data_IF_867751849039
#
_entry.id   IF_867751849039
#
_cell.length_a   1.000
_cell.length_b   1.000
_cell.length_c   1.000
_cell.angle_alpha   90.00
_cell.angle_beta   90.00
_cell.angle_gamma   90.00
#
_symmetry.space_group_name_H-M   'P 1'
#
loop_
_entity.id
_entity.type
_entity.pdbx_description
1 polymer ?
#
# COMPACT_ATOMS: atom_id res chain seq x y z
N UNK A 1 -7.89 4.78 -11.13
CA UNK A 1 -7.86 3.87 -10.24
C UNK A 1 -6.81 3.98 -9.09
N UNK A 2 -7.58 2.71 -7.72
CA UNK A 2 -6.92 2.62 -6.85
C UNK A 2 -5.93 1.37 -6.63
N UNK A 3 -4.70 1.93 -5.75
CA UNK A 3 -3.80 1.18 -5.72
C UNK A 3 -4.04 0.75 -3.92
N UNK A 4 -4.28 -0.48 -3.30
CA UNK A 4 -4.22 -0.73 -1.82
C UNK A 4 -2.67 -1.52 -1.90
N UNK A 5 -1.61 -1.55 -0.74
CA UNK A 5 -0.69 -1.81 -0.30
C UNK A 5 -0.67 -2.28 0.97
N UNK A 6 -0.67 -3.68 1.22
CA UNK A 6 -0.71 -4.60 2.42
C UNK A 6 -2.23 -4.94 2.68
N UNK A 7 -2.85 -5.04 1.09
CA UNK A 7 -4.49 -5.25 1.49
C UNK A 7 -4.41 -7.05 2.12
N UNK A 8 -3.60 -7.61 1.94
CA UNK A 8 -3.65 -9.53 2.34
C UNK A 8 -3.76 -9.10 4.10
N UNK A 9 -3.10 -7.69 4.98
CA UNK A 9 -3.29 -7.86 5.94
C UNK A 9 -4.44 -7.47 7.45
N UNK A 10 -4.99 -7.42 8.10
CA UNK A 10 -6.17 -7.35 8.58
C UNK A 10 -6.84 -5.60 8.60
N UNK A 11 -6.38 -4.80 8.45
CA UNK A 11 -6.84 -3.18 8.10
C UNK A 11 -7.25 -3.74 6.48
N UNK A 12 -5.82 -3.46 5.88
CA UNK A 12 -5.79 -3.39 4.43
C UNK A 12 -6.99 -4.27 3.57
N UNK A 13 -6.91 -5.71 4.35
CA UNK A 13 -8.45 -6.36 4.08
C UNK A 13 -9.39 -5.67 3.52
N UNK A 14 -9.69 -5.33 5.03
CA UNK A 14 -10.88 -4.89 5.37
C UNK A 14 -11.53 -3.31 4.52
N UNK A 15 -10.39 -2.86 3.89
CA UNK A 15 -9.81 -1.62 3.06
C UNK A 15 -10.32 -2.07 1.42
N UNK A 16 -9.33 -2.90 1.21
CA UNK A 16 -10.24 -3.63 -0.35
C UNK A 16 -11.52 -3.94 0.01
N UNK A 17 -12.26 -4.54 0.58
CA UNK A 17 -13.32 -5.50 1.11
C UNK A 17 -14.37 -4.15 0.98
N UNK A 18 -13.90 -2.95 1.40
CA UNK A 18 -15.09 -1.82 1.38
C UNK A 18 -15.00 -1.01 0.10
N UNK A 19 -13.67 -0.94 -0.58
CA UNK A 19 -13.12 -0.37 -1.73
C UNK A 19 -14.25 -1.33 -3.06
N UNK A 20 -13.51 -2.24 -3.05
CA UNK A 20 -14.43 -3.26 -3.81
C UNK A 20 -16.07 -3.35 -3.88
N UNK A 21 -16.61 -3.02 -2.85
CA UNK A 21 -18.24 -3.23 -2.27
C UNK A 21 -18.66 -1.48 -3.05
N UNK A 22 -18.08 -0.43 -2.76
CA UNK A 22 -18.24 0.84 -3.62
C UNK A 22 -18.09 0.72 -4.93
N UNK A 23 -17.61 -0.10 -5.59
CA UNK A 23 -17.16 -0.23 -7.18
C UNK A 23 -16.16 0.56 -7.90
N UNK A 24 -14.87 0.76 -6.88
CA UNK A 24 -14.38 1.51 -7.98
C UNK A 24 -13.30 0.55 -8.18
N UNK A 25 -12.48 1.06 -9.17
CA UNK A 25 -11.09 0.89 -10.02
C UNK A 25 -10.33 0.14 -9.02
N UNK A 26 -9.73 -0.93 -8.37
CA UNK A 26 -8.87 -1.47 -7.57
C UNK A 26 -7.79 -2.25 -7.85
N UNK A 27 -6.39 -1.81 -7.26
CA UNK A 27 -5.16 -3.26 -7.27
C UNK A 27 -4.84 -2.95 -5.96
N UNK A 28 -4.44 -4.09 -5.66
CA UNK A 28 -3.72 -4.44 -4.28
C UNK A 28 -2.04 -5.07 -4.82
N UNK A 29 -1.59 -4.36 -4.18
CA UNK A 29 -0.03 -4.63 -4.46
C UNK A 29 0.18 -6.05 -3.42
N UNK A 30 0.66 -7.11 -3.77
CA UNK A 30 1.01 -7.71 -3.06
C UNK A 30 2.22 -8.61 -3.09
N UNK A 31 2.69 -9.70 -2.20
CA UNK A 31 4.02 -10.30 -2.77
C UNK A 31 3.81 -11.92 -3.38
N UNK A 32 2.71 -12.53 -2.52
CA UNK A 32 2.05 -13.89 -3.10
C UNK A 32 0.80 -13.83 -3.48
N UNK A 33 0.81 -14.10 -4.79
CA UNK A 33 -0.42 -14.05 -5.58
C UNK A 33 -1.50 -14.64 -4.85
N UNK A 34 -0.94 -16.20 -5.01
CA UNK A 34 -1.77 -17.73 -4.83
C UNK A 34 -2.78 -17.35 -3.39
N UNK A 35 -2.46 -16.93 -2.24
CA UNK A 35 -2.51 -15.96 -1.21
C UNK A 35 -3.69 -15.41 -1.44
N UNK A 36 -3.40 -13.95 -2.16
CA UNK A 36 -4.45 -12.75 -2.56
C UNK A 36 -5.06 -13.52 -3.37
N UNK A 37 -5.43 -14.59 -4.29
CA UNK A 37 -6.65 -14.74 -5.15
C UNK A 37 -7.28 -16.02 -4.08
N UNK A 38 -6.81 -16.41 -3.27
CA UNK A 38 -7.73 -16.93 -1.96
C UNK A 38 -8.54 -15.75 -1.76
N UNK A 39 -8.56 -14.16 -1.11
CA UNK A 39 -9.34 -13.34 -0.68
C UNK A 39 -10.94 -13.77 -1.49
N UNK A 40 -10.85 -14.29 -2.64
CA UNK A 40 -12.23 -14.22 -3.98
C UNK A 40 -12.72 -13.04 -3.76
N UNK A 41 -11.63 -11.76 -4.36
CA UNK A 41 -12.37 -10.49 -4.84
C UNK A 41 -12.63 -10.29 -5.69
N UNK A 42 -13.81 -10.38 -6.66
CA UNK A 42 -13.75 -10.34 -7.96
C UNK A 42 -13.54 -9.18 -8.44
N UNK A 43 -13.32 -7.99 -7.98
CA UNK A 43 -13.47 -6.16 -8.65
C UNK A 43 -11.93 -6.13 -8.28
N UNK A 44 -11.17 -6.74 -7.81
CA UNK A 44 -9.96 -6.11 -7.53
C UNK A 44 -8.64 -6.96 -8.07
N UNK A 45 -8.14 -6.30 -8.81
CA UNK A 45 -6.90 -6.70 -9.81
C UNK A 45 -5.84 -7.12 -8.35
N UNK A 46 -5.37 -8.06 -8.55
CA UNK A 46 -4.10 -8.39 -7.73
C UNK A 46 -2.68 -8.24 -8.81
N UNK A 47 -1.62 -7.12 -8.22
CA UNK A 47 -0.60 -7.07 -9.15
C UNK A 47 0.59 -7.74 -8.03
N UNK A 48 1.63 -8.45 -8.61
CA UNK A 48 2.57 -8.67 -7.77
C UNK A 48 3.79 -7.86 -7.54
N UNK A 49 4.22 -7.80 -6.03
CA UNK A 49 5.24 -7.21 -6.14
C UNK A 49 5.96 -6.61 -4.33
N UNK A 50 6.69 -6.16 -4.04
CA UNK A 50 7.70 -7.02 -3.32
C UNK A 50 8.40 -4.61 -2.55
N UNK A 51 7.47 -3.85 -1.76
CA UNK A 51 8.74 -3.04 -1.43
C UNK A 51 9.70 -2.90 -0.95
N UNK A 52 10.41 -3.87 -0.59
CA UNK A 52 11.59 -3.98 -0.51
C UNK A 52 12.35 -4.24 -1.87
N UNK A 53 12.41 -4.45 -3.19
CA UNK A 53 12.54 -4.49 -3.96
C UNK A 53 11.79 -3.56 -5.03
N UNK A 54 12.12 -2.22 -5.46
CA UNK A 54 11.75 -1.27 -5.58
C UNK A 54 11.33 -1.35 -7.47
N UNK A 55 12.02 -2.27 -8.06
CA UNK A 55 11.89 -2.58 -9.51
C UNK A 55 10.67 -3.31 -9.68
N UNK A 56 10.32 -3.87 -8.66
CA UNK A 56 9.01 -5.14 -8.70
C UNK A 56 7.65 -3.83 -8.60
N UNK A 57 7.79 -3.01 -8.15
CA UNK A 57 6.65 -1.80 -8.19
C UNK A 57 6.38 -1.06 -9.24
N UNK A 58 6.85 -1.05 -10.63
CA UNK A 58 6.55 -0.62 -11.69
C UNK A 58 5.12 -1.08 -12.17
N UNK A 59 5.30 -2.00 -12.20
CA UNK A 59 3.87 -2.89 -12.95
C UNK A 59 2.22 -2.43 -12.15
N UNK A 60 2.76 -2.57 -10.72
CA UNK A 60 1.54 -1.72 -9.97
C UNK A 60 1.14 -0.32 -9.94
N UNK A 61 2.31 0.22 -9.96
CA UNK A 61 1.69 1.87 -10.42
C UNK A 61 1.11 2.26 -11.98
N UNK A 62 1.23 1.50 -12.85
CA UNK A 62 0.48 1.60 -14.24
C UNK A 62 -0.69 1.95 -14.06
N UNK A 63 -1.12 3.38 -14.76
CA UNK A 63 -2.76 3.94 -14.53
C UNK A 63 -2.98 4.17 -12.69
N UNK A 64 -2.33 4.13 -11.99
CA UNK A 64 -2.94 4.18 -10.50
C UNK A 64 -3.13 5.85 -10.25
N UNK A 65 -3.63 6.48 -9.66
CA UNK A 65 -4.27 8.10 -9.35
C UNK A 65 -4.23 8.23 -7.76
N UNK A 66 -4.36 6.96 -7.03
CA UNK A 66 -4.79 6.79 -5.75
C UNK A 66 -3.80 5.69 -5.10
N UNK A 67 -2.78 6.17 -3.75
CA UNK A 67 -2.55 4.68 -3.22
C UNK A 67 -2.92 5.38 -1.75
N UNK A 68 -3.40 3.95 -1.41
CA UNK A 68 -3.45 3.83 0.00
C UNK A 68 -2.31 2.52 0.73
N UNK A 69 -1.63 2.97 1.21
CA UNK A 69 -0.56 2.38 2.12
C UNK A 69 -0.61 2.36 3.65
N UNK A 70 -1.10 0.78 3.45
CA UNK A 70 -1.30 0.23 5.02
C UNK A 70 0.56 -0.59 5.04
N UNK A 71 1.51 -0.52 6.38
CA UNK A 71 2.63 -1.65 6.03
C UNK A 71 2.71 -2.31 7.10
N UNK A 72 3.05 -3.54 7.28
CA UNK A 72 3.43 -3.91 8.60
C UNK A 72 4.14 -3.06 9.42
N UNK A 73 4.35 -3.37 10.57
CA UNK A 73 4.88 -2.70 11.60
C UNK A 73 6.66 -3.33 11.87
N UNK A 74 7.57 -2.63 11.58
CA UNK A 74 8.54 -3.74 11.19
C UNK A 74 10.00 -2.33 11.46
N UNK A 75 11.17 -2.88 11.57
CA UNK A 75 12.18 -2.31 11.74
C UNK A 75 12.80 -1.49 10.61
N UNK A 76 12.09 -2.19 9.44
CA UNK A 76 12.07 -1.55 7.65
C UNK A 76 11.30 -0.69 7.24
N UNK A 77 10.39 -0.70 8.53
CA UNK A 77 9.16 -0.23 8.04
C UNK A 77 9.04 1.59 7.21
N UNK A 78 10.18 2.48 8.08
CA UNK A 78 10.42 3.20 6.72
C UNK A 78 10.65 3.06 5.38
N UNK A 79 12.05 2.57 5.48
CA UNK A 79 12.55 2.20 3.91
C UNK A 79 12.00 1.93 2.89
N UNK A 80 10.69 0.69 3.96
CA UNK A 80 9.39 0.37 2.41
C UNK A 80 8.82 1.08 1.99
N UNK A 81 8.01 1.99 3.09
CA UNK A 81 7.55 3.12 2.59
C UNK A 81 7.73 4.09 1.33
N UNK A 82 9.26 4.21 1.75
CA UNK A 82 10.07 5.18 1.35
C UNK A 82 10.23 4.81 -0.43
N UNK A 83 10.84 3.42 -0.76
CA UNK A 83 10.30 3.09 -1.83
C UNK A 83 9.42 2.86 -2.84
N UNK A 84 7.95 2.64 -2.19
CA UNK A 84 6.52 3.26 -2.70
C UNK A 84 6.61 4.54 -3.31
N UNK A 85 7.01 5.14 -2.01
CA UNK A 85 6.55 7.06 -2.19
C UNK A 85 7.51 7.13 -3.36
N UNK A 86 9.00 7.02 -3.84
CA UNK A 86 9.75 7.25 -4.62
C UNK A 86 9.34 6.37 -5.68
N UNK A 87 9.22 5.18 -5.54
CA UNK A 87 8.16 4.21 -7.19
C UNK A 87 6.82 5.00 -7.52
N UNK A 88 5.74 6.01 -6.55
CA UNK A 88 5.05 7.03 -6.94
C UNK A 88 5.40 8.25 -7.58
N UNK A 89 6.44 8.69 -7.10
CA UNK A 89 7.39 9.71 -7.50
C UNK A 89 7.15 9.65 -9.36
N UNK A 90 7.38 8.89 -9.57
CA UNK A 90 8.43 9.08 -10.89
C UNK A 90 7.00 8.38 -11.50
N UNK A 91 6.25 7.93 -10.90
CA UNK A 91 5.01 7.31 -12.40
C UNK A 91 4.28 8.36 -12.64
N UNK A 92 3.93 8.44 -13.97
CA UNK A 92 3.50 9.33 -14.69
C UNK A 92 2.21 9.68 -13.72
N UNK A 93 1.62 9.27 -13.87
CA UNK A 93 0.55 9.86 -13.18
C UNK A 93 0.35 10.51 -11.75
N UNK A 94 1.00 10.31 -11.28
CA UNK A 94 2.02 11.26 -9.63
C UNK A 94 0.74 10.99 -8.47
N UNK A 95 0.31 9.61 -7.87
CA UNK A 95 -0.34 9.56 -7.55
C UNK A 95 -0.31 9.93 -6.13
N UNK A 96 -1.74 10.07 -5.79
CA UNK A 96 -2.04 10.87 -4.42
C UNK A 96 -1.67 9.78 -3.42
N UNK A 97 -1.69 9.91 -2.20
CA UNK A 97 -1.07 8.78 -1.01
C UNK A 97 -1.38 8.85 0.15
N UNK A 98 -2.57 8.20 0.45
CA UNK A 98 -3.13 8.46 1.52
C UNK A 98 -2.35 7.21 2.65
N UNK A 99 -1.63 7.37 3.37
CA UNK A 99 -0.94 6.48 4.74
C UNK A 99 -1.70 6.56 5.65
N UNK A 100 -1.78 5.19 6.02
CA UNK A 100 -2.42 4.73 7.65
C UNK A 100 -1.31 5.52 8.48
N UNK A 101 -1.46 6.18 9.41
CA UNK A 101 -0.88 6.83 10.09
C UNK A 101 -1.23 5.67 11.85
N UNK A 102 -0.06 6.60 12.60
CA UNK A 102 -0.61 6.34 14.14
C UNK A 102 -0.83 7.10 14.75
N UNK A 103 -1.58 7.09 16.17
CA UNK A 103 -1.46 7.94 16.91
C UNK A 103 -0.81 8.09 17.61
N UNK A 104 -0.23 9.41 17.99
CA UNK A 104 0.80 10.09 18.03
C UNK A 104 2.52 10.02 17.51
N UNK A 105 2.00 10.28 16.09
CA UNK A 105 2.69 10.54 14.61
C UNK A 105 3.01 11.77 15.15
N UNK A 106 4.14 12.13 15.35
CA UNK A 106 4.97 13.57 15.44
C UNK A 106 6.65 13.19 15.26
N UNK A 107 7.33 13.75 14.30
CA UNK A 107 8.78 13.67 14.30
C UNK A 107 9.47 14.07 15.18
N UNK A 108 8.85 14.82 16.73
CA UNK A 108 9.38 14.86 17.67
C UNK A 108 9.21 13.78 18.86
N UNK A 109 8.33 12.85 18.30
CA UNK A 109 7.49 11.43 19.25
C UNK A 109 8.46 10.88 20.11
N UNK A 110 8.16 10.45 21.66
CA UNK A 110 9.22 9.79 22.37
C UNK A 110 9.42 8.58 21.97
N UNK A 111 9.01 8.25 21.46
CA UNK A 111 9.10 6.66 20.55
C UNK A 111 9.52 6.47 19.53
N UNK A 112 10.27 5.69 19.03
CA UNK A 112 10.55 5.42 18.13
C UNK A 112 9.40 4.96 16.79
N UNK A 113 8.34 4.56 17.27
CA UNK A 113 7.40 4.33 16.21
C UNK A 113 6.14 5.03 15.99
N UNK A 114 6.02 6.61 16.91
CA UNK A 114 5.74 8.22 16.60
C UNK A 114 6.35 8.75 15.65
N UNK A 115 7.27 8.42 15.67
CA UNK A 115 8.66 9.28 14.81
C UNK A 115 8.42 8.72 13.44
N UNK A 116 8.57 7.28 13.43
CA UNK A 116 8.37 7.04 11.84
C UNK A 116 6.87 6.85 11.51
N UNK A 117 5.77 7.39 12.11
CA UNK A 117 4.37 7.48 12.09
C UNK A 117 4.40 9.13 11.26
N UNK A 118 5.38 9.70 11.95
CA UNK A 118 5.22 11.29 11.35
C UNK A 118 5.53 11.78 10.67
#
# INVERSE_FOLDING_TARGET
MILVVGGTGTVGRLVLESIAAADFETRALVRDLEKARALKLATVEFAQGDLANPASLAPALDGIEKIVLISSFSQDMVRLQTNLVEAAARAPSRPHIIKLSGVGADPEAPTTMGRWHG
#
